data_IF_216807121123
#
_entry.id   IF_216807121123
#
_cell.length_a   1.000
_cell.length_b   1.000
_cell.length_c   1.000
_cell.angle_alpha   90.00
_cell.angle_beta   90.00
_cell.angle_gamma   90.00
#
_symmetry.space_group_name_H-M   'P 1'
#
loop_
_entity.id
_entity.type
_entity.pdbx_description
1 polymer ?
#
# COMPACT_ATOMS: atom_id res chain seq x y z
N UNK A 1 34.44 -46.71 36.35
CA UNK A 1 34.65 -45.27 36.35
C UNK A 1 33.66 -44.98 35.04
N UNK A 2 32.95 -44.72 36.05
CA UNK A 2 31.71 -43.99 35.21
C UNK A 2 31.67 -41.88 34.84
N UNK A 3 31.78 -41.90 34.12
CA UNK A 3 32.36 -39.93 33.22
C UNK A 3 31.35 -39.68 33.37
N UNK A 4 30.80 -38.59 34.09
CA UNK A 4 29.46 -37.71 34.39
C UNK A 4 29.99 -36.59 33.96
N UNK A 5 29.19 -36.07 32.46
CA UNK A 5 28.69 -35.14 31.58
C UNK A 5 27.97 -34.03 32.21
N UNK A 6 28.34 -33.12 32.32
CA UNK A 6 27.31 -32.23 33.28
C UNK A 6 26.97 -31.13 32.15
N UNK A 7 25.89 -31.19 31.51
CA UNK A 7 25.53 -30.72 30.46
C UNK A 7 24.99 -28.75 31.53
N UNK A 8 25.97 -28.07 31.34
CA UNK A 8 25.62 -26.86 31.91
C UNK A 8 24.30 -26.16 30.42
N UNK A 9 22.87 -26.31 31.13
CA UNK A 9 22.28 -25.29 30.42
C UNK A 9 21.95 -24.01 30.60
N UNK A 10 23.05 -23.66 29.62
CA UNK A 10 22.96 -21.89 29.86
C UNK A 10 21.66 -21.72 28.88
N UNK A 11 21.06 -21.07 30.30
CA UNK A 11 19.71 -20.12 30.12
C UNK A 11 20.39 -18.72 29.37
N UNK A 12 20.30 -18.73 27.76
CA UNK A 12 20.85 -17.29 26.98
C UNK A 12 19.28 -16.36 27.21
N UNK A 13 19.48 -15.62 28.03
CA UNK A 13 18.41 -15.16 28.47
C UNK A 13 18.39 -13.76 27.46
N UNK A 14 17.49 -13.84 26.52
CA UNK A 14 17.40 -12.98 25.79
C UNK A 14 17.23 -11.48 25.94
N UNK A 15 18.29 -10.53 25.79
CA UNK A 15 17.63 -9.20 26.67
C UNK A 15 16.33 -8.95 26.03
N UNK A 16 15.36 -8.45 27.30
CA UNK A 16 13.91 -7.65 26.62
C UNK A 16 14.65 -6.93 25.64
N UNK A 17 13.34 -7.56 24.46
CA UNK A 17 13.26 -6.32 23.27
C UNK A 17 13.49 -4.92 23.52
N UNK A 18 14.30 -3.99 23.31
CA UNK A 18 13.79 -2.45 23.86
C UNK A 18 12.58 -1.96 22.68
N UNK A 19 12.59 -1.16 24.15
CA UNK A 19 10.71 -0.64 23.39
C UNK A 19 10.95 -0.09 22.09
N UNK A 20 10.29 0.00 21.46
CA UNK A 20 10.02 0.65 20.28
C UNK A 20 8.94 1.72 20.10
N UNK A 21 9.50 2.87 19.72
CA UNK A 21 8.78 4.21 19.22
C UNK A 21 8.00 3.92 17.91
N UNK A 22 6.49 4.32 17.67
CA UNK A 22 6.72 3.99 16.04
C UNK A 22 5.30 5.38 16.37
N UNK A 23 5.36 6.37 15.18
CA UNK A 23 4.37 7.11 14.77
C UNK A 23 3.42 6.07 14.39
N UNK A 24 1.92 6.52 14.44
CA UNK A 24 0.42 6.52 13.95
C UNK A 24 0.21 7.62 13.25
N UNK A 25 -0.30 7.60 12.11
CA UNK A 25 -0.91 8.67 11.37
C UNK A 25 -2.32 9.34 11.57
N UNK A 26 -2.34 10.10 11.84
CA UNK A 26 -4.07 10.69 12.30
C UNK A 26 -5.25 10.40 11.27
N UNK A 27 -5.31 9.69 10.50
CA UNK A 27 -6.04 9.44 9.73
C UNK A 27 -6.66 7.62 10.11
N UNK A 28 -5.38 6.99 10.77
CA UNK A 28 -5.58 5.62 10.88
C UNK A 28 -6.80 6.07 12.31
N UNK A 29 -7.08 6.67 13.19
CA UNK A 29 -7.45 7.17 14.44
C UNK A 29 -8.66 7.46 14.10
N UNK A 30 -9.11 8.61 13.09
CA UNK A 30 -10.25 9.05 12.52
C UNK A 30 -11.26 7.79 11.87
N UNK A 31 -10.48 6.89 11.25
CA UNK A 31 -11.18 5.65 10.69
C UNK A 31 -11.51 4.44 11.46
N UNK A 32 -10.76 4.15 12.22
CA UNK A 32 -10.56 2.86 12.60
C UNK A 32 -10.40 2.25 14.09
N UNK A 33 -9.50 3.38 14.71
CA UNK A 33 -9.58 3.06 16.63
C UNK A 33 -9.25 4.72 16.89
N UNK A 34 -9.82 4.34 18.75
CA UNK A 34 -8.84 5.51 19.56
C UNK A 34 -7.74 5.13 19.79
N UNK A 35 -6.51 6.18 19.83
CA UNK A 35 -4.77 6.22 20.63
C UNK A 35 -5.45 4.99 21.21
N UNK A 36 -4.25 4.22 21.87
CA UNK A 36 -4.21 3.22 22.65
C UNK A 36 -3.79 3.32 24.05
N UNK A 37 -4.63 3.15 24.93
CA UNK A 37 -4.31 3.64 26.61
C UNK A 37 -2.90 2.46 26.94
N UNK A 38 -1.74 3.31 27.23
CA UNK A 38 -0.77 2.53 28.14
C UNK A 38 -1.30 0.79 29.10
N UNK A 39 -0.49 0.06 28.68
CA UNK A 39 -1.07 -1.37 28.83
C UNK A 39 -2.05 -2.18 28.03
N UNK A 40 -2.51 -0.72 26.90
CA UNK A 40 -3.66 -1.59 26.28
C UNK A 40 -2.62 -2.66 24.96
N UNK A 41 -3.12 -3.49 24.39
CA UNK A 41 -2.50 -4.61 23.45
C UNK A 41 -2.87 -3.49 22.24
N UNK A 42 -1.51 -3.52 21.04
CA UNK A 42 -1.27 -3.32 20.23
C UNK A 42 -1.10 -4.18 19.05
N UNK A 43 -1.64 -4.16 18.01
CA UNK A 43 -1.54 -4.63 16.54
C UNK A 43 -1.70 -3.89 15.40
N UNK A 44 -1.02 -4.76 14.34
CA UNK A 44 -0.44 -3.79 13.06
C UNK A 44 -0.05 -4.27 12.27
N UNK A 45 0.38 -3.57 11.23
CA UNK A 45 2.07 -3.57 10.12
C UNK A 45 3.01 -2.37 10.45
N UNK A 46 4.33 -2.82 10.57
CA UNK A 46 5.04 -2.08 10.18
C UNK A 46 5.76 -1.34 9.14
N UNK A 47 6.10 -0.20 9.17
CA UNK A 47 6.25 0.23 7.45
C UNK A 47 7.38 1.09 8.05
N UNK A 48 8.43 1.45 6.90
CA UNK A 48 9.51 2.27 7.14
C UNK A 48 9.24 3.41 5.92
N UNK A 49 9.68 4.58 6.26
CA UNK A 49 9.61 5.66 5.58
C UNK A 49 10.54 6.59 5.54
N UNK A 50 11.23 7.32 4.77
CA UNK A 50 12.06 8.58 4.74
C UNK A 50 11.30 9.40 6.21
N UNK A 51 11.83 10.27 6.81
CA UNK A 51 11.76 10.79 8.32
C UNK A 51 11.26 12.00 8.00
N UNK A 52 10.52 12.50 8.31
CA UNK A 52 9.55 14.25 8.45
C UNK A 52 10.08 14.83 9.10
N UNK A 53 10.04 16.26 9.60
CA UNK A 53 10.75 17.09 10.18
C UNK A 53 10.49 16.52 11.69
N UNK A 54 9.38 16.28 11.69
CA UNK A 54 8.97 16.32 13.27
C UNK A 54 8.74 14.46 13.61
N UNK A 55 9.43 13.72 12.75
CA UNK A 55 9.38 12.01 13.13
C UNK A 55 10.21 11.79 14.07
N UNK A 56 10.19 10.71 14.66
CA UNK A 56 11.12 10.30 15.12
C UNK A 56 11.80 9.20 14.29
N UNK A 57 13.12 10.06 14.54
CA UNK A 57 14.10 9.57 13.59
C UNK A 57 14.84 7.81 13.86
N UNK A 58 15.01 7.18 13.35
CA UNK A 58 16.16 5.48 13.87
C UNK A 58 16.89 5.40 13.00
N UNK A 59 18.26 4.51 13.02
CA UNK A 59 19.13 4.42 12.39
C UNK A 59 19.14 2.32 12.05
N UNK A 60 18.68 2.87 10.46
CA UNK A 60 19.03 1.63 9.83
C UNK A 60 20.51 0.63 10.16
N UNK A 61 20.33 -0.53 10.77
CA UNK A 61 21.29 -1.39 10.67
C UNK A 61 21.42 -2.86 10.05
N UNK A 62 20.33 -3.00 9.57
CA UNK A 62 20.50 -3.66 8.47
C UNK A 62 19.18 -3.20 7.21
N UNK A 63 19.55 -3.98 5.68
CA UNK A 63 18.82 -3.71 4.96
C UNK A 63 18.51 -5.35 3.80
N UNK A 64 17.78 -6.02 3.76
CA UNK A 64 17.57 -7.00 3.15
C UNK A 64 16.12 -6.27 1.87
N UNK A 65 17.02 -5.84 0.44
CA UNK A 65 16.62 -5.56 -0.59
C UNK A 65 15.76 -6.39 -1.44
N UNK A 66 15.78 -7.69 -1.13
CA UNK A 66 15.08 -8.72 -1.77
C UNK A 66 13.92 -8.50 -1.14
N UNK A 67 13.75 -8.89 0.05
CA UNK A 67 12.68 -8.43 0.96
C UNK A 67 11.99 -7.24 1.33
N UNK A 68 12.62 -6.52 0.77
CA UNK A 68 12.11 -4.75 0.62
C UNK A 68 11.67 -4.68 2.79
N UNK A 69 12.92 -5.21 3.70
CA UNK A 69 12.64 -5.50 4.96
C UNK A 69 14.21 -3.80 5.55
N UNK A 70 13.84 -3.02 6.16
CA UNK A 70 15.09 -2.80 7.36
C UNK A 70 15.06 -2.85 8.74
N UNK A 71 16.35 -3.23 9.21
CA UNK A 71 16.30 -3.34 10.62
C UNK A 71 16.49 -2.42 11.17
N UNK A 72 15.70 -1.82 12.34
CA UNK A 72 15.94 -0.64 12.98
C UNK A 72 15.10 -0.73 14.43
N UNK A 73 16.74 -0.60 15.40
CA UNK A 73 16.47 -0.64 17.09
C UNK A 73 16.67 -1.91 17.22
N UNK A 74 17.09 -3.38 16.01
CA UNK A 74 16.34 -4.71 16.37
C UNK A 74 14.86 -5.12 15.78
N UNK A 75 13.77 -4.13 15.34
CA UNK A 75 13.08 -4.60 14.58
C UNK A 75 13.14 -4.04 13.68
N UNK A 76 12.31 -5.40 12.53
CA UNK A 76 12.01 -5.06 11.10
C UNK A 76 10.89 -4.51 10.42
N UNK A 77 11.28 -3.55 9.64
CA UNK A 77 10.06 -2.93 9.45
C UNK A 77 10.18 -2.71 8.04
N UNK A 78 8.81 -2.45 7.02
CA UNK A 78 9.14 -2.49 5.41
C UNK A 78 9.00 -1.52 4.85
N UNK A 79 10.10 -1.45 3.98
CA UNK A 79 10.94 -0.10 3.12
C UNK A 79 10.62 -0.20 2.04
N UNK A 80 9.68 0.70 1.21
CA UNK A 80 9.73 0.89 -0.32
C UNK A 80 11.14 1.27 -0.77
N UNK A 81 11.64 0.41 -1.38
CA UNK A 81 13.10 0.79 -2.07
C UNK A 81 12.69 1.99 -3.30
N UNK A 82 11.89 2.68 -3.98
CA UNK A 82 11.60 3.65 -3.77
C UNK A 82 11.88 4.78 -3.38
N UNK A 83 12.01 4.76 -2.24
CA UNK A 83 12.49 6.01 -1.43
C UNK A 83 13.98 6.02 -1.28
N UNK A 84 14.95 5.34 -2.13
CA UNK A 84 16.14 5.17 -2.37
C UNK A 84 16.90 4.24 -1.22
N UNK A 85 18.00 4.51 -0.97
CA UNK A 85 19.13 3.86 0.41
C UNK A 85 18.46 4.52 1.11
N UNK A 86 17.88 3.30 2.39
CA UNK A 86 17.82 3.60 3.62
C UNK A 86 18.79 3.70 4.58
N UNK A 87 20.05 3.59 4.45
CA UNK A 87 21.68 4.17 5.45
C UNK A 87 21.74 5.51 5.09
N UNK A 88 21.04 5.62 3.64
CA UNK A 88 21.58 7.63 3.44
C UNK A 88 20.85 8.49 4.08
N UNK A 89 19.53 8.21 4.93
CA UNK A 89 18.44 9.15 5.09
C UNK A 89 18.02 8.48 6.68
N UNK A 90 17.50 10.09 7.11
CA UNK A 90 16.71 8.84 8.47
C UNK A 90 15.45 8.95 7.90
N UNK A 91 15.05 7.48 9.40
CA UNK A 91 13.80 7.07 8.87
C UNK A 91 12.54 6.84 9.95
N UNK A 92 11.74 6.85 10.08
CA UNK A 92 10.90 6.52 11.05
C UNK A 92 10.23 5.38 10.43
N UNK A 93 9.53 4.86 11.47
CA UNK A 93 8.76 3.33 11.64
C UNK A 93 7.78 3.82 12.01
N UNK A 94 6.24 3.47 10.79
CA UNK A 94 4.65 3.72 11.14
C UNK A 94 4.84 2.56 11.54
N UNK A 95 3.44 2.84 12.26
CA UNK A 95 2.14 1.13 12.43
C UNK A 95 1.41 2.09 11.43
N UNK A 96 0.09 0.88 11.13
CA UNK A 96 -0.41 1.03 10.26
C UNK A 96 -1.25 -0.21 10.67
N UNK A 97 -2.88 0.37 10.50
CA UNK A 97 -4.04 -1.06 10.68
C UNK A 97 -4.60 -1.58 9.83
N UNK A 98 -4.38 -0.26 8.84
CA UNK A 98 -5.03 -0.52 7.10
C UNK A 98 -4.41 -1.86 6.43
N UNK A 99 -5.17 -2.55 5.71
CA UNK A 99 -4.57 -3.42 4.92
C UNK A 99 -4.58 -2.68 3.16
N UNK A 100 -3.12 -2.03 3.20
CA UNK A 100 -3.49 -1.02 1.88
C UNK A 100 -2.73 -2.00 0.57
N UNK A 101 -3.00 -3.27 1.26
CA UNK A 101 -2.20 -4.53 0.43
C UNK A 101 -0.62 -4.70 0.09
N UNK A 102 -0.22 -3.88 0.74
CA UNK A 102 1.41 -3.89 1.49
C UNK A 102 1.74 -4.78 2.14
N UNK A 103 2.31 -5.87 1.66
CA UNK A 103 3.02 -6.97 2.99
C UNK A 103 4.09 -6.47 4.04
N UNK A 104 3.16 -5.74 4.88
CA UNK A 104 4.26 -5.32 5.99
C UNK A 104 4.53 -6.09 7.27
N UNK A 105 5.43 -5.99 8.06
CA UNK A 105 5.97 -6.43 9.49
C UNK A 105 4.86 -6.71 10.23
N UNK A 106 4.03 -7.57 10.17
CA UNK A 106 3.07 -7.63 11.41
C UNK A 106 3.48 -7.86 13.06
N UNK A 107 3.06 -7.17 13.57
CA UNK A 107 3.13 -6.71 14.99
C UNK A 107 2.43 -6.88 15.92
N UNK A 108 2.54 -7.78 17.05
CA UNK A 108 1.83 -7.44 18.35
C UNK A 108 2.39 -7.07 19.57
N UNK A 109 1.74 -6.28 20.19
CA UNK A 109 2.83 -5.75 21.37
C UNK A 109 2.25 -4.98 21.93
N UNK A 110 2.78 -4.58 23.23
CA UNK A 110 1.89 -3.91 24.37
C UNK A 110 2.29 -2.10 24.79
N UNK A 111 1.03 -1.47 24.55
CA UNK A 111 1.62 -0.04 24.72
C UNK A 111 2.22 0.35 25.78
N UNK A 112 3.54 1.37 26.24
CA UNK A 112 3.59 1.41 27.33
C UNK A 112 4.00 3.47 27.43
N UNK A 113 3.51 4.02 26.25
CA UNK A 113 3.54 5.46 25.94
C UNK A 113 2.96 5.50 25.13
N UNK A 114 2.08 6.66 25.17
CA UNK A 114 1.05 7.18 23.95
C UNK A 114 1.24 8.61 24.25
N UNK A 115 2.20 9.32 22.57
CA UNK A 115 2.21 11.05 22.87
C UNK A 115 1.26 11.67 22.15
N UNK A 116 0.62 12.18 21.55
CA UNK A 116 -0.60 12.95 21.29
C UNK A 116 0.25 14.43 20.85
N UNK A 117 0.30 14.94 19.22
CA UNK A 117 0.93 16.11 19.08
C UNK A 117 0.28 17.09 19.56
N UNK A 118 0.28 18.23 20.40
CA UNK A 118 -0.49 19.05 20.54
C UNK A 118 -0.99 19.88 19.97
N UNK A 119 -1.28 20.19 18.69
CA UNK A 119 -2.09 20.76 17.31
C UNK A 119 -3.36 19.99 17.27
N UNK A 120 -3.85 19.07 18.25
CA UNK A 120 -5.07 18.69 17.98
C UNK A 120 -6.32 19.56 19.18
N UNK A 121 -7.27 20.84 18.55
CA UNK A 121 -8.40 20.71 18.83
C UNK A 121 -9.40 20.13 18.69
N UNK A 122 -10.19 19.70 19.50
CA UNK A 122 -11.53 18.32 19.10
C UNK A 122 -12.46 18.73 18.40
N UNK A 123 -11.85 18.71 16.89
CA UNK A 123 -12.60 18.41 15.93
C UNK A 123 -12.48 16.85 15.18
N UNK A 124 -14.03 16.46 14.69
CA UNK A 124 -13.78 15.43 14.52
C UNK A 124 -12.80 14.69 13.14
N UNK A 125 -11.70 14.81 13.08
CA UNK A 125 -10.83 14.44 12.41
C UNK A 125 -9.35 14.65 13.76
N UNK A 126 -9.41 14.00 14.44
CA UNK A 126 -8.00 13.95 15.11
C UNK A 126 -6.82 14.45 13.55
N UNK A 127 -6.16 15.65 13.71
CA UNK A 127 -5.06 16.40 13.13
C UNK A 127 -3.87 16.12 13.65
N UNK A 128 -3.05 15.43 14.24
CA UNK A 128 -1.75 14.64 14.32
C UNK A 128 -1.58 13.60 14.47
N UNK A 129 -0.17 13.15 13.98
CA UNK A 129 -0.10 11.88 14.15
C UNK A 129 0.58 11.59 15.53
N UNK A 130 0.48 10.64 16.33
CA UNK A 130 0.84 9.76 17.74
C UNK A 130 1.87 9.04 17.74
N UNK A 131 2.87 9.18 18.49
CA UNK A 131 3.66 8.51 18.54
C UNK A 131 3.47 7.07 19.74
N UNK A 132 3.88 5.90 19.86
CA UNK A 132 3.69 4.86 20.31
C UNK A 132 4.78 4.41 20.78
N UNK A 133 5.13 4.25 21.93
CA UNK A 133 5.94 3.66 22.66
C UNK A 133 5.87 1.91 22.93
N UNK A 134 6.00 0.87 22.59
CA UNK A 134 5.50 -0.16 22.43
C UNK A 134 6.83 -1.39 23.37
N UNK A 135 6.32 -2.68 23.49
CA UNK A 135 7.08 -3.38 24.13
C UNK A 135 6.28 -4.88 23.92
N UNK A 136 7.31 -5.95 24.03
CA UNK A 136 6.69 -6.85 24.14
C UNK A 136 6.53 -7.89 22.78
N UNK A 137 7.13 -7.24 21.47
CA UNK A 137 7.14 -7.38 20.33
C UNK A 137 7.24 -8.77 19.55
N UNK A 138 6.12 -9.01 19.15
CA UNK A 138 5.96 -10.21 18.37
C UNK A 138 6.02 -9.39 16.96
N UNK A 139 7.07 -10.08 16.19
CA UNK A 139 7.18 -9.73 15.09
C UNK A 139 6.90 -10.92 13.39
N UNK A 140 6.05 -10.72 12.77
CA UNK A 140 5.44 -11.87 11.70
C UNK A 140 5.97 -11.23 10.29
N UNK A 141 7.17 -11.23 9.73
CA UNK A 141 8.03 -10.57 8.04
C UNK A 141 7.04 -11.34 7.41
N UNK A 142 7.30 -10.51 6.23
CA UNK A 142 6.21 -11.29 4.95
C UNK A 142 7.72 -11.90 3.96
N UNK A 143 6.93 -13.26 3.43
CA UNK A 143 7.43 -14.16 2.86
C UNK A 143 8.01 -13.45 1.66
N UNK A 144 9.23 -13.82 1.04
CA UNK A 144 9.50 -13.33 -0.10
C UNK A 144 8.28 -13.75 -1.76
N UNK A 145 7.64 -14.60 -1.12
CA UNK A 145 6.86 -14.67 -2.13
C UNK A 145 5.64 -13.58 -2.03
N UNK A 146 5.22 -13.38 -0.85
CA UNK A 146 3.83 -11.83 -0.60
C UNK A 146 5.03 -11.28 -1.39
N UNK A 147 5.83 -10.67 -1.26
CA UNK A 147 7.09 -9.34 -1.56
C UNK A 147 6.59 -9.27 -2.73
N UNK A 148 6.93 -10.28 -3.80
CA UNK A 148 6.92 -10.77 -5.22
C UNK A 148 5.41 -10.88 -5.85
N UNK A 149 4.71 -10.85 -5.12
CA UNK A 149 3.31 -10.98 -5.47
C UNK A 149 2.87 -9.30 -5.33
N UNK A 150 3.15 -8.61 -4.45
CA UNK A 150 2.55 -7.03 -3.90
C UNK A 150 3.35 -6.15 -5.56
N UNK A 151 4.67 -6.46 -5.25
CA UNK A 151 5.75 -6.03 -6.81
C UNK A 151 5.09 -6.35 -8.30
N UNK A 152 4.31 -7.65 -7.98
CA UNK A 152 3.20 -7.44 -9.35
C UNK A 152 2.21 -6.94 -9.82
N UNK A 153 1.40 -6.96 -8.47
CA UNK A 153 0.04 -6.04 -8.29
C UNK A 153 0.87 -4.38 -8.31
N UNK A 154 1.64 -3.87 -7.98
CA UNK A 154 2.09 -2.51 -8.81
C UNK A 154 2.41 -1.94 -9.65
N UNK A 155 2.76 -2.89 -9.88
CA UNK A 155 3.66 -3.32 -11.92
C UNK A 155 2.28 -3.16 -12.65
N UNK A 156 0.90 -4.04 -12.12
CA UNK A 156 -0.50 -3.82 -12.81
C UNK A 156 -0.77 -2.71 -12.16
N UNK A 157 -1.00 -2.11 -11.18
CA UNK A 157 -1.58 -0.81 -10.91
C UNK A 157 -0.82 0.58 -11.42
N UNK A 158 0.25 0.34 -11.61
CA UNK A 158 0.85 1.53 -12.56
C UNK A 158 0.84 1.68 -14.22
N UNK A 159 0.62 0.19 -14.71
CA UNK A 159 0.08 0.11 -15.61
C UNK A 159 -1.32 -0.06 -16.03
N UNK A 160 -2.80 0.06 -15.19
CA UNK A 160 -3.95 0.25 -15.52
C UNK A 160 -4.66 1.93 -15.64
N UNK A 161 -5.19 2.04 -17.03
CA UNK A 161 -5.37 2.78 -17.63
C UNK A 161 -7.04 2.43 -17.06
N UNK A 162 -7.62 4.11 -16.61
CA UNK A 162 -9.33 3.84 -16.79
C UNK A 162 -9.70 5.13 -17.42
N UNK A 163 -10.63 4.81 -18.80
CA UNK A 163 -11.17 5.21 -20.02
C UNK A 163 -12.42 5.71 -19.84
N UNK A 164 -12.97 6.60 -19.65
CA UNK A 164 -14.69 7.19 -19.71
C UNK A 164 -15.00 7.75 -21.48
N UNK A 165 -15.17 7.53 -22.32
CA UNK A 165 -16.02 7.85 -23.51
C UNK A 165 -17.36 7.51 -23.86
N UNK A 166 -18.24 7.93 -24.80
CA UNK A 166 -19.18 8.09 -25.64
C UNK A 166 -18.77 5.81 -25.54
N UNK A 167 -19.90 5.27 -25.78
CA UNK A 167 -19.55 3.76 -25.37
C UNK A 167 -19.92 3.19 -27.42
N UNK A 168 -20.12 4.38 -28.68
CA UNK A 168 -19.36 4.15 -29.52
C UNK A 168 -17.98 5.03 -30.35
N UNK A 169 -17.44 5.18 -29.45
CA UNK A 169 -16.13 5.53 -28.75
C UNK A 169 -14.84 3.90 -29.13
N UNK A 170 -15.50 3.09 -28.87
CA UNK A 170 -15.24 1.79 -28.32
C UNK A 170 -15.41 0.85 -29.87
N UNK A 171 -16.01 0.81 -30.37
CA UNK A 171 -16.73 0.02 -31.49
C UNK A 171 -18.66 0.21 -31.56
N UNK A 172 -18.95 -0.67 -32.33
CA UNK A 172 -20.52 -1.13 -32.58
C UNK A 172 -21.07 -1.55 -32.07
N UNK A 173 -19.95 -2.67 -30.79
CA UNK A 173 -20.48 -3.25 -29.61
C UNK A 173 -19.58 -2.79 -28.15
N UNK A 174 -19.90 -3.59 -27.04
CA UNK A 174 -19.45 -3.39 -25.67
C UNK A 174 -18.33 -4.38 -25.87
N UNK A 175 -17.26 -4.16 -25.43
CA UNK A 175 -15.75 -4.89 -25.37
C UNK A 175 -16.14 -6.15 -24.31
N UNK A 176 -15.44 -7.05 -24.52
CA UNK A 176 -15.11 -8.50 -23.55
C UNK A 176 -14.47 -7.78 -22.70
N UNK A 177 -13.90 -8.51 -21.21
CA UNK A 177 -12.80 -8.53 -21.01
C UNK A 177 -11.93 -9.39 -21.29
N UNK A 178 -10.45 -9.37 -21.43
CA UNK A 178 -9.40 -10.03 -21.87
C UNK A 178 -9.53 -9.93 -23.09
N UNK A 179 -10.06 -8.65 -23.98
CA UNK A 179 -9.80 -8.17 -25.55
C UNK A 179 -8.46 -7.23 -25.55
N UNK A 180 -7.75 -7.59 -26.16
CA UNK A 180 -7.16 -6.04 -26.56
C UNK A 180 -7.53 -4.74 -27.30
N UNK A 181 -7.27 -3.75 -26.89
CA UNK A 181 -7.66 -2.18 -27.03
C UNK A 181 -6.34 -1.71 -27.49
N UNK A 182 -6.78 -0.79 -28.55
CA UNK A 182 -5.83 0.79 -28.93
C UNK A 182 -6.71 1.68 -28.34
N UNK A 183 -6.09 2.43 -27.78
CA UNK A 183 -6.91 3.81 -27.44
C UNK A 183 -5.58 4.87 -27.61
N UNK A 184 -5.98 6.53 -28.64
CA UNK A 184 -5.33 7.31 -28.41
C UNK A 184 -5.69 8.42 -27.07
N UNK A 185 -5.26 8.18 -25.99
CA UNK A 185 -5.35 8.45 -25.02
C UNK A 185 -5.04 10.55 -24.47
N UNK A 186 -4.93 10.80 -26.04
CA UNK A 186 -4.71 12.30 -25.79
C UNK A 186 -5.93 12.95 -26.79
N UNK A 187 -7.04 11.58 -27.07
CA UNK A 187 -8.22 12.25 -27.84
C UNK A 187 -8.80 13.42 -26.98
N UNK A 188 -9.30 14.45 -27.44
CA UNK A 188 -10.21 15.46 -26.27
C UNK A 188 -11.34 14.61 -26.35
N UNK A 189 -11.89 13.61 -26.60
CA UNK A 189 -13.04 12.86 -26.82
C UNK A 189 -13.26 11.82 -25.48
N UNK A 190 -12.26 11.50 -24.86
CA UNK A 190 -11.82 10.65 -23.67
C UNK A 190 -11.43 11.34 -22.43
N UNK A 191 -12.43 10.82 -21.00
CA UNK A 191 -11.60 11.18 -19.47
C UNK A 191 -10.55 10.23 -19.16
N UNK A 192 -9.26 10.66 -19.13
CA UNK A 192 -8.10 9.50 -18.91
C UNK A 192 -8.21 10.18 -17.38
N UNK A 193 -8.02 8.80 -16.36
CA UNK A 193 -7.78 8.53 -14.98
C UNK A 193 -5.95 7.83 -14.95
N UNK A 194 -5.69 8.42 -14.54
CA UNK A 194 -4.72 7.19 -13.77
C UNK A 194 -3.47 6.90 -15.21
N UNK A 195 -3.19 7.85 -15.95
CA UNK A 195 -2.64 7.60 -17.53
C UNK A 195 -0.70 7.62 -16.88
N UNK A 196 0.01 6.66 -17.95
CA UNK A 196 1.16 6.60 -17.37
C UNK A 196 1.75 7.42 -17.54
N UNK A 197 3.04 8.14 -16.48
CA UNK A 197 3.95 9.28 -16.66
C UNK A 197 4.14 9.30 -17.73
N UNK A 198 4.09 10.55 -18.53
CA UNK A 198 4.62 10.76 -20.06
C UNK A 198 4.26 9.73 -21.11
N UNK A 199 2.88 9.13 -21.27
CA UNK A 199 2.45 8.74 -21.76
C UNK A 199 1.41 9.41 -22.46
N UNK A 200 1.50 9.38 -24.00
CA UNK A 200 0.72 10.91 -24.87
C UNK A 200 0.82 9.76 -26.05
N UNK A 201 -0.98 9.80 -26.78
CA UNK A 201 -1.05 9.29 -27.88
C UNK A 201 -1.65 7.68 -27.93
N UNK A 202 -1.03 6.88 -28.37
CA UNK A 202 -1.95 5.65 -28.98
C UNK A 202 -1.53 4.95 -27.65
N UNK A 203 -2.00 4.12 -26.86
CA UNK A 203 -1.61 3.21 -25.90
C UNK A 203 -2.25 1.68 -26.24
N UNK A 204 -1.62 0.78 -26.27
CA UNK A 204 -2.14 -0.70 -26.20
C UNK A 204 -2.12 -1.51 -25.24
N UNK A 205 -3.31 -2.21 -24.82
CA UNK A 205 -3.83 -2.92 -23.27
C UNK A 205 -4.36 -3.51 -23.86
N UNK A 206 -4.78 -4.82 -22.23
CA UNK A 206 -5.57 -5.91 -22.33
C UNK A 206 -6.90 -5.47 -21.21
N UNK A 207 -8.19 -5.48 -21.88
CA UNK A 207 -9.23 -4.93 -20.70
C UNK A 207 -9.52 -5.62 -19.88
N UNK A 208 -9.60 -4.95 -18.79
CA UNK A 208 -9.85 -5.75 -17.41
C UNK A 208 -11.55 -5.32 -16.71
N UNK A 209 -11.87 -4.68 -17.13
CA UNK A 209 -13.34 -4.35 -16.57
C UNK A 209 -13.97 -3.14 -17.92
N UNK A 210 -15.37 -3.88 -17.84
CA UNK A 210 -16.30 -2.90 -18.74
C UNK A 210 -17.35 -1.97 -18.19
N UNK A 211 -17.48 -1.16 -17.59
CA UNK A 211 -18.91 -0.39 -17.18
C UNK A 211 -19.64 0.10 -17.83
N UNK A 212 -21.45 0.70 -17.57
CA UNK A 212 -21.52 1.94 -17.97
C UNK A 212 -21.59 3.02 -16.62
N UNK A 213 -20.79 4.42 -16.92
CA UNK A 213 -20.74 5.30 -16.03
C UNK A 213 -22.06 5.89 -16.19
N UNK A 214 -22.59 5.77 -14.79
CA UNK A 214 -24.09 7.04 -14.51
C UNK A 214 -23.76 7.91 -13.96
N UNK A 215 -24.09 8.91 -14.18
CA UNK A 215 -23.80 10.47 -13.29
C UNK A 215 -24.91 10.14 -12.51
N UNK A 216 -24.63 10.33 -11.25
CA UNK A 216 -25.58 10.66 -9.98
C UNK A 216 -25.53 11.57 -9.36
N UNK A 217 -25.84 13.22 -10.02
CA UNK A 217 -25.08 14.35 -9.69
C UNK A 217 -23.39 14.44 -9.29
N UNK A 218 -23.54 14.25 -7.70
CA UNK A 218 -22.00 14.50 -6.94
C UNK A 218 -21.30 13.45 -7.03
N UNK A 219 -21.73 12.23 -7.88
CA UNK A 219 -20.93 11.02 -8.08
C UNK A 219 -21.30 10.44 -8.83
N UNK A 220 -20.34 9.07 -9.73
CA UNK A 220 -20.46 8.40 -11.17
C UNK A 220 -20.73 7.14 -10.38
N UNK A 221 -22.01 6.66 -10.69
CA UNK A 221 -21.92 5.23 -10.52
C UNK A 221 -21.83 3.88 -11.38
N UNK A 222 -21.21 3.26 -11.47
CA UNK A 222 -20.50 2.16 -12.46
C UNK A 222 -21.62 0.70 -12.23
N UNK A 223 -22.02 0.63 -13.66
CA UNK A 223 -22.97 -0.71 -13.63
C UNK A 223 -22.37 -1.54 -14.60
N UNK A 224 -22.15 -2.86 -14.34
CA UNK A 224 -21.81 -3.57 -15.60
C UNK A 224 -22.66 -3.84 -16.86
N UNK A 225 -22.52 -4.05 -17.93
CA UNK A 225 -22.99 -3.94 -19.25
C UNK A 225 -22.51 -5.27 -19.65
N UNK A 226 -23.50 -6.23 -20.94
CA UNK A 226 -23.49 -7.68 -21.32
C UNK A 226 -22.31 -7.20 -22.30
N UNK A 227 -20.99 -7.77 -22.66
CA UNK A 227 -20.31 -8.22 -23.82
C UNK A 227 -21.09 -7.97 -24.90
N UNK A 228 -20.57 -7.56 -26.10
CA UNK A 228 -21.11 -7.20 -27.07
C UNK A 228 -23.05 -7.01 -27.92
N UNK A 229 -23.01 -6.17 -26.34
CA UNK A 229 -24.49 -5.51 -26.32
C UNK A 229 -24.12 -3.84 -27.25
N UNK A 230 -24.68 -3.75 -28.49
CA UNK A 230 -24.90 -2.60 -29.14
C UNK A 230 -24.57 -1.03 -28.65
N UNK A 231 -23.44 -0.88 -29.31
CA UNK A 231 -22.77 0.95 -28.27
C UNK A 231 -23.85 1.68 -28.62
N UNK A 232 -25.01 1.63 -29.45
CA UNK A 232 -25.84 2.04 -30.05
C UNK A 232 -26.75 2.56 -28.91
N UNK A 233 -26.92 1.58 -28.25
CA UNK A 233 -28.34 1.40 -27.63
C UNK A 233 -27.87 1.61 -25.59
N UNK A 234 -26.62 2.15 -25.69
CA UNK A 234 -26.22 2.62 -24.46
C UNK A 234 -25.80 4.17 -24.71
N UNK A 235 -27.15 4.80 -23.83
CA UNK A 235 -27.38 6.07 -23.61
C UNK A 235 -26.08 6.91 -22.61
N UNK A 236 -25.38 6.17 -22.12
CA UNK A 236 -24.21 6.94 -21.06
C UNK A 236 -22.55 6.27 -21.29
N UNK A 237 -21.91 6.78 -21.21
CA UNK A 237 -20.50 6.72 -21.55
C UNK A 237 -20.21 5.21 -20.40
N UNK A 238 -18.94 4.48 -21.73
CA UNK A 238 -18.65 3.33 -21.01
C UNK A 238 -17.36 3.47 -19.89
N UNK A 239 -16.60 3.27 -18.86
CA UNK A 239 -16.24 3.14 -17.95
C UNK A 239 -14.81 2.12 -18.22
N UNK A 240 -14.15 1.85 -18.94
CA UNK A 240 -12.86 1.06 -19.64
C UNK A 240 -12.06 0.65 -18.66
N UNK A 241 -11.78 -0.18 -18.23
CA UNK A 241 -10.18 -0.22 -16.92
C UNK A 241 -9.76 -1.77 -18.40
N UNK A 242 -8.39 -0.94 -18.16
CA UNK A 242 -7.48 -1.70 -18.98
C UNK A 242 -5.43 -1.96 -18.42
N UNK A 243 -5.11 -2.85 -18.74
CA UNK A 243 -3.27 -2.74 -18.30
C UNK A 243 -2.64 -2.86 -19.40
N UNK A 244 -2.33 -1.76 -19.69
CA UNK A 244 -0.97 -1.14 -20.42
C UNK A 244 0.48 -2.91 -20.77
N UNK A 245 0.33 -2.33 -22.01
CA UNK A 245 1.71 -3.55 -22.06
C UNK A 245 3.11 -3.62 -21.44
N UNK A 246 3.58 -4.60 -21.12
CA UNK A 246 4.65 -4.11 -20.92
C UNK A 246 5.66 -3.56 -21.14
N UNK A 247 6.16 -2.10 -21.26
CA UNK A 247 7.45 -1.30 -22.37
C UNK A 247 8.38 -2.28 -22.37
N UNK A 248 8.76 -2.72 -21.49
CA UNK A 248 10.06 -4.17 -21.41
C UNK A 248 9.74 -5.20 -21.71
N UNK A 249 8.65 -5.35 -22.61
CA UNK A 249 8.54 -6.52 -23.89
C UNK A 249 7.86 -6.14 -24.93
N UNK A 250 8.63 -4.62 -25.18
CA UNK A 250 8.42 -4.40 -27.14
C UNK A 250 9.79 -4.75 -27.54
N UNK A 251 9.64 -5.54 -28.59
CA UNK A 251 11.13 -6.17 -28.98
C UNK A 251 12.00 -5.02 -29.45
#
# INVERSE_FOLDING_TARGET
MRTFYIVAVMDVTTPAPRPLTVQVASWEYACCRTPPAVGAPVSGLLFAYPAATHSIAHHVTAWDRGRELVVVDGVAARWDPSHGDPFSQPIAVRLSWHDDGAPGVAVTATAIETVSDPLTTADACHSGDIDVTMTDLTLVEPTAKQVAAFRVQQQIRRRTVYVIAAATFFGSTTLHCGDRITIDIADPAVAVRNGPPGEHGLVTGTITDVKVAIPRGVFTALTSVEPGTPAATIGHHLHVTFVTDDPSRQP
#
